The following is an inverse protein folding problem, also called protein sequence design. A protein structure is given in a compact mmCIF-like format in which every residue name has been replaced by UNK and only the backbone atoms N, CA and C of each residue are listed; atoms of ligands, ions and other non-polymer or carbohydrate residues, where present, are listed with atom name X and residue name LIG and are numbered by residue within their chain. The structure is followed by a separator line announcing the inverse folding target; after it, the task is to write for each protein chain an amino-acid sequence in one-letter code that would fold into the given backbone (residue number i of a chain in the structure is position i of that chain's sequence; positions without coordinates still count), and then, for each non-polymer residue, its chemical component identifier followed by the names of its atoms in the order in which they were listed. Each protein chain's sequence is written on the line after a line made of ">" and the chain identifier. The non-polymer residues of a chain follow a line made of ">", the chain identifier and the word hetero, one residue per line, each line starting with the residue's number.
data_IF_354465377235
#
_entry.id   IF_354465377235
#
_cell.length_a   1.000
_cell.length_b   1.000
_cell.length_c   1.000
_cell.angle_alpha   90.00
_cell.angle_beta   90.00
_cell.angle_gamma   90.00
#
_symmetry.space_group_name_H-M   'P 1'
#
loop_
_entity.id
_entity.type
_entity.pdbx_description
1 polymer ?
#
# COMPACT_ATOMS: atom_id res chain seq x y z
N UNK A 1 -6.63 19.31 6.29
CA UNK A 1 -5.15 18.27 5.84
C UNK A 1 -5.28 16.92 6.76
N UNK A 2 -6.26 16.20 5.73
CA UNK A 2 -6.44 14.48 6.07
C UNK A 2 -5.34 13.83 6.26
N UNK A 3 -4.64 13.88 6.95
CA UNK A 3 -3.26 12.46 7.22
C UNK A 3 -4.22 11.11 7.20
N UNK A 4 -3.27 10.54 6.40
CA UNK A 4 -3.67 9.08 5.87
C UNK A 4 -3.18 8.49 6.55
N UNK A 5 -4.26 7.94 7.28
CA UNK A 5 -3.24 6.89 8.74
C UNK A 5 -3.72 5.32 8.51
N UNK A 6 -3.45 4.56 8.95
CA UNK A 6 -3.43 2.78 8.43
C UNK A 6 -5.32 2.70 9.21
N UNK A 7 -5.35 3.29 9.93
CA UNK A 7 -6.71 3.08 10.29
C UNK A 7 -8.64 3.31 9.42
N UNK A 8 -7.76 4.43 8.72
CA UNK A 8 -8.67 4.90 7.81
C UNK A 8 -8.68 3.93 6.61
N UNK A 9 -7.41 3.45 6.27
CA UNK A 9 -7.30 2.83 4.71
C UNK A 9 -7.96 1.44 5.72
N UNK A 10 -7.86 0.58 6.80
CA UNK A 10 -8.32 -0.51 7.52
C UNK A 10 -9.98 -0.31 7.09
N UNK A 11 -10.31 1.34 7.61
CA UNK A 11 -12.27 0.89 7.69
C UNK A 11 -12.49 1.00 6.45
N UNK A 12 -11.91 0.76 5.32
CA UNK A 12 -12.53 0.59 4.03
C UNK A 12 -12.42 -1.66 4.00
N UNK A 13 -12.20 -1.72 4.23
CA UNK A 13 -12.53 -3.20 4.62
C UNK A 13 -13.51 -3.34 5.03
N UNK A 14 -14.74 -4.66 4.37
CA UNK A 14 -15.89 -4.84 5.14
C UNK A 14 -15.91 -5.61 6.46
N UNK A 15 -16.43 -5.22 7.01
CA UNK A 15 -16.69 -5.64 8.18
C UNK A 15 -16.18 -5.04 9.20
N UNK A 16 -15.53 -4.13 9.18
CA UNK A 16 -14.20 -3.35 9.79
C UNK A 16 -14.71 -1.92 9.89
N UNK A 17 -15.01 -1.78 11.65
CA UNK A 17 -15.31 -0.24 12.08
C UNK A 17 -14.09 -0.05 12.72
N UNK A 18 -14.32 1.67 13.24
CA UNK A 18 -13.55 2.20 14.11
C UNK A 18 -12.58 1.69 14.86
N UNK A 19 -13.23 1.14 15.84
CA UNK A 19 -12.44 0.32 16.64
C UNK A 19 -11.88 -1.07 16.25
N UNK A 20 -12.04 -1.39 15.64
CA UNK A 20 -11.54 -2.71 14.46
C UNK A 20 -10.13 -2.51 14.24
N UNK A 21 -10.24 -0.94 13.77
CA UNK A 21 -8.90 -0.56 12.79
C UNK A 21 -8.38 -0.24 13.73
N UNK A 22 -8.73 0.59 14.90
CA UNK A 22 -7.55 0.80 15.59
C UNK A 22 -6.60 -0.03 16.43
N UNK A 23 -7.59 -1.37 16.55
CA UNK A 23 -7.05 -2.50 17.02
C UNK A 23 -5.76 -2.74 15.89
N UNK A 24 -6.36 -3.28 14.74
CA UNK A 24 -5.43 -3.37 13.57
C UNK A 24 -3.85 -3.09 13.83
N UNK A 25 -4.15 -1.19 13.96
CA UNK A 25 -3.17 -0.58 13.76
C UNK A 25 -1.79 -0.90 15.37
N UNK A 26 -3.28 -1.07 16.47
CA UNK A 26 -2.47 -1.10 17.51
C UNK A 26 -1.50 -2.57 18.24
N UNK A 27 -2.63 -3.54 17.54
CA UNK A 27 -1.85 -5.03 18.29
C UNK A 27 -1.04 -5.42 17.34
N UNK A 28 -1.44 -5.32 15.71
CA UNK A 28 -0.61 -6.09 14.69
C UNK A 28 0.20 -4.86 14.18
N UNK A 29 0.20 -3.57 14.94
CA UNK A 29 0.93 -2.69 14.30
C UNK A 29 1.38 -2.61 13.02
N UNK A 30 0.61 -2.71 12.31
CA UNK A 30 -0.01 -2.81 11.05
C UNK A 30 -0.25 -1.72 10.34
N UNK A 31 0.76 -1.19 9.56
CA UNK A 31 0.31 -0.03 8.82
C UNK A 31 0.04 -0.06 7.36
N UNK A 32 -0.09 -1.19 6.99
CA UNK A 32 -0.46 -1.40 5.76
C UNK A 32 -1.13 -2.34 5.08
N UNK A 33 -1.73 -2.69 4.09
CA UNK A 33 -2.78 -4.20 4.09
C UNK A 33 -1.94 -5.51 4.27
N UNK A 34 -0.83 -5.44 3.96
CA UNK A 34 0.64 -6.24 3.83
C UNK A 34 0.43 -6.69 5.13
N UNK A 35 0.79 -5.60 6.12
CA UNK A 35 1.17 -6.02 7.56
C UNK A 35 0.12 -6.75 7.93
N UNK A 36 -1.10 -6.22 7.63
CA UNK A 36 -2.47 -6.68 8.16
C UNK A 36 -2.96 -8.41 7.50
N UNK A 37 -2.47 -8.31 6.91
CA UNK A 37 -2.50 -9.57 5.89
C UNK A 37 -1.85 -10.68 6.68
N UNK A 38 -0.61 -10.05 7.31
CA UNK A 38 0.36 -10.94 7.37
C UNK A 38 0.10 -11.23 9.37
N UNK A 39 -0.22 -9.98 9.89
CA UNK A 39 -0.57 -10.39 11.29
C UNK A 39 -1.88 -11.40 11.35
N UNK A 40 -3.01 -10.77 10.12
CA UNK A 40 -4.08 -11.90 10.57
C UNK A 40 -4.47 -13.12 10.05
N UNK A 41 -2.74 -13.41 9.50
CA UNK A 41 -2.79 -15.08 8.80
C UNK A 41 -2.36 -15.81 10.37
N UNK A 42 -1.59 -15.00 11.03
CA UNK A 42 -0.92 -15.60 12.52
C UNK A 42 -2.32 -16.14 13.48
N UNK A 43 -2.24 -17.10 13.71
CA UNK A 43 -3.37 -17.97 14.29
C UNK A 43 -3.25 -17.45 15.91
N UNK A 44 -2.31 -17.37 16.08
CA UNK A 44 -1.84 -16.78 17.77
C UNK A 44 -2.13 -15.41 18.35
N UNK A 45 -2.06 -14.79 17.11
CA UNK A 45 -2.85 -13.46 17.19
C UNK A 45 -4.26 -13.68 17.84
N UNK A 46 -4.74 -13.11 18.94
CA UNK A 46 -6.36 -12.81 19.50
C UNK A 46 -6.53 -11.05 19.18
N UNK A 47 -7.04 -10.96 18.49
CA UNK A 47 -7.90 -9.57 18.55
C UNK A 47 -8.70 -9.79 18.92
N UNK A 48 -9.77 -8.97 20.34
CA UNK A 48 -10.63 -8.66 20.93
C UNK A 48 -12.05 -8.11 19.73
N UNK A 49 -12.89 -8.54 19.54
CA UNK A 49 -14.09 -8.37 18.77
C UNK A 49 -13.62 -9.36 17.16
N UNK A 50 -12.80 -9.42 16.79
CA UNK A 50 -12.26 -10.77 15.22
C UNK A 50 -12.61 -12.04 15.58
N UNK A 51 -14.17 -12.34 15.51
CA UNK A 51 -14.11 -13.73 15.50
C UNK A 51 -13.67 -14.42 14.20
N UNK A 52 -13.40 -15.46 14.51
CA UNK A 52 -12.90 -16.30 13.13
C UNK A 52 -13.48 -16.21 11.92
N UNK A 53 -14.90 -15.93 11.84
CA UNK A 53 -15.43 -15.98 10.78
C UNK A 53 -15.48 -14.16 9.85
N UNK A 54 -15.37 -13.43 11.24
CA UNK A 54 -15.02 -12.18 10.27
C UNK A 54 -13.44 -12.15 9.84
N UNK A 55 -12.25 -12.81 10.60
CA UNK A 55 -11.24 -12.95 10.38
C UNK A 55 -10.87 -13.27 8.92
N UNK A 56 -11.63 -14.40 8.60
CA UNK A 56 -11.59 -14.78 7.21
C UNK A 56 -12.13 -14.37 6.55
N UNK A 57 -13.41 -13.55 6.57
CA UNK A 57 -13.78 -12.39 5.45
C UNK A 57 -12.93 -10.90 5.50
N UNK A 58 -11.93 -10.94 6.43
CA UNK A 58 -11.02 -9.93 6.03
C UNK A 58 -9.60 -9.96 5.27
N UNK A 59 -9.62 -11.52 5.29
CA UNK A 59 -8.27 -11.81 4.75
C UNK A 59 -8.36 -12.28 3.57
N UNK A 60 -9.78 -12.73 2.81
CA UNK A 60 -10.36 -12.88 1.76
C UNK A 60 -10.46 -11.90 0.87
N UNK A 61 -10.51 -10.80 1.38
CA UNK A 61 -10.91 -9.04 0.76
C UNK A 61 -9.17 -8.85 0.70
N UNK A 62 -8.62 -8.73 1.79
CA UNK A 62 -7.31 -8.61 1.12
C UNK A 62 -6.41 -9.06 0.37
N UNK A 63 -6.93 -10.61 0.52
CA UNK A 63 -6.20 -11.36 -0.24
C UNK A 63 -6.65 -10.91 -1.95
N UNK A 64 -7.64 -10.53 -2.26
CA UNK A 64 -8.79 -10.41 -3.48
C UNK A 64 -7.85 -8.54 -3.45
N UNK A 65 -7.85 -7.72 -2.46
CA UNK A 65 -7.05 -6.42 -3.03
C UNK A 65 -5.61 -6.76 -3.09
N UNK A 66 -4.59 -7.60 -2.62
CA UNK A 66 -3.48 -7.90 -2.66
C UNK A 66 -3.08 -8.82 -3.38
N UNK A 67 -4.00 -9.21 -4.16
CA UNK A 67 -3.83 -10.25 -5.01
C UNK A 67 -3.13 -9.77 -6.79
N UNK A 68 -3.36 -10.77 -7.53
CA UNK A 68 -3.19 -10.14 -8.91
C UNK A 68 -4.67 -10.04 -9.36
N UNK A 69 -4.61 -8.79 -9.94
CA UNK A 69 -6.24 -8.14 -10.51
C UNK A 69 -6.65 -8.78 -11.15
N UNK A 70 -7.41 -9.98 -10.86
CA UNK A 70 -8.52 -10.52 -11.57
C UNK A 70 -9.27 -9.56 -11.90
N UNK A 71 -10.11 -9.37 -13.31
CA UNK A 71 -11.32 -8.96 -13.46
C UNK A 71 -12.20 -9.32 -12.93
N UNK A 72 -12.99 -9.28 -11.81
CA UNK A 72 -14.35 -9.60 -11.35
C UNK A 72 -15.15 -8.86 -12.46
N UNK A 73 -15.84 -9.36 -13.51
CA UNK A 73 -17.11 -9.03 -13.79
C UNK A 73 -18.12 -9.43 -13.15
N UNK A 74 -18.60 -8.35 -12.21
CA UNK A 74 -19.55 -8.23 -11.16
C UNK A 74 -20.31 -6.59 -10.92
N UNK A 75 -21.32 -6.23 -11.25
CA UNK A 75 -22.09 -4.94 -11.04
C UNK A 75 -21.66 -4.35 -9.67
N UNK A 76 -20.53 -4.48 -9.39
CA UNK A 76 -20.05 -3.74 -7.82
C UNK A 76 -19.60 -2.16 -8.79
N UNK A 77 -20.02 -1.37 -7.98
CA UNK A 77 -19.68 -0.01 -7.75
C UNK A 77 -17.89 -0.17 -8.22
N UNK A 78 -17.60 0.04 -9.84
CA UNK A 78 -16.29 -0.47 -9.80
C UNK A 78 -15.04 1.12 -9.17
N UNK A 79 -14.34 0.70 -7.87
CA UNK A 79 -14.00 1.78 -7.15
C UNK A 79 -12.75 2.35 -7.92
N UNK A 80 -12.86 3.30 -8.40
CA UNK A 80 -11.66 4.19 -9.34
C UNK A 80 -10.07 3.37 -8.81
N UNK A 81 -9.48 3.30 -9.62
CA UNK A 81 -8.14 2.90 -9.03
C UNK A 81 -7.41 3.56 -10.60
N UNK A 82 -5.64 3.77 -10.18
CA UNK A 82 -5.41 5.10 -11.24
C UNK A 82 -4.24 3.96 -11.99
N UNK A 83 -4.27 4.27 -12.97
CA UNK A 83 -3.41 4.02 -14.35
C UNK A 83 -1.86 3.44 -13.48
N UNK A 84 -1.58 2.53 -14.17
CA UNK A 84 0.05 2.07 -13.66
C UNK A 84 1.06 3.09 -14.35
N UNK A 85 0.92 3.14 -14.86
CA UNK A 85 1.87 4.97 -15.39
C UNK A 85 2.07 5.92 -14.47
N UNK A 86 0.41 5.96 -13.67
CA UNK A 86 0.74 6.98 -13.02
C UNK A 86 1.57 7.08 -11.28
N UNK A 87 1.04 5.93 -11.28
CA UNK A 87 2.04 5.02 -10.52
C UNK A 87 2.95 5.36 -10.00
N UNK A 88 3.78 4.58 -11.02
CA UNK A 88 4.83 4.40 -11.24
C UNK A 88 5.72 5.98 -12.13
N UNK A 89 4.95 7.18 -12.02
CA UNK A 89 5.99 8.27 -12.41
C UNK A 89 5.81 8.56 -11.05
N UNK A 90 4.84 8.71 -10.21
CA UNK A 90 4.62 9.18 -8.48
C UNK A 90 5.84 8.70 -7.74
N UNK A 91 6.00 7.37 -7.77
CA UNK A 91 7.09 6.37 -7.38
C UNK A 91 8.56 6.81 -7.91
N UNK A 92 8.85 7.17 -9.11
CA UNK A 92 10.05 7.80 -9.54
C UNK A 92 10.18 9.46 -8.89
N UNK A 93 9.21 10.34 -9.07
CA UNK A 93 9.35 11.50 -8.33
C UNK A 93 9.71 11.34 -7.07
N UNK A 94 8.60 10.55 -6.20
CA UNK A 94 9.34 10.20 -4.99
C UNK A 94 10.25 10.02 -4.33
N UNK A 95 11.05 8.39 -4.52
CA UNK A 95 12.14 8.18 -5.07
C UNK A 95 13.89 9.59 -5.37
N UNK A 96 13.74 9.72 -6.18
CA UNK A 96 14.27 11.37 -6.97
C UNK A 96 13.93 12.31 -5.61
N UNK A 97 13.51 12.63 -5.28
CA UNK A 97 12.95 13.77 -3.98
C UNK A 97 13.20 13.43 -2.64
N UNK A 98 13.12 12.37 -2.76
CA UNK A 98 13.83 11.62 -1.13
C UNK A 98 15.07 11.40 -0.88
N UNK A 99 16.12 10.77 -2.08
CA UNK A 99 17.40 10.79 -2.44
C UNK A 99 18.14 12.25 -1.90
N UNK A 100 17.02 12.93 -2.95
CA UNK A 100 17.59 14.42 -2.74
C UNK A 100 17.41 15.36 -1.21
N UNK A 101 16.82 14.49 -0.59
CA UNK A 101 16.76 14.84 0.98
C UNK A 101 15.70 16.34 0.77
N UNK A 102 14.38 16.49 -0.42
CA UNK A 102 13.82 17.28 -0.42
C UNK A 102 12.64 17.60 0.51
N UNK A 103 12.24 15.79 0.92
CA UNK A 103 10.86 15.96 1.33
C UNK A 103 10.99 16.13 3.12
N UNK A 104 9.60 16.25 3.39
CA UNK A 104 9.15 16.16 5.04
C UNK A 104 9.48 14.71 5.52
N UNK A 105 10.14 14.80 6.50
CA UNK A 105 10.08 13.24 7.15
C UNK A 105 9.42 13.09 8.49
N UNK A 106 8.93 11.93 8.54
CA UNK A 106 7.83 11.34 9.83
C UNK A 106 8.91 10.73 10.42
N UNK A 107 8.33 10.36 12.13
CA UNK A 107 8.41 9.77 12.95
C UNK A 107 7.96 8.61 12.79
N UNK A 108 8.29 7.54 11.92
CA UNK A 108 7.23 6.15 12.45
C UNK A 108 7.66 5.58 13.73
N UNK A 109 6.33 4.98 14.09
CA UNK A 109 6.64 3.97 15.47
C UNK A 109 7.29 2.97 15.72
N UNK A 110 6.84 2.18 14.43
CA UNK A 110 7.77 0.97 14.12
C UNK A 110 9.26 1.11 13.74
N UNK A 111 10.20 -0.03 14.82
CA UNK A 111 11.50 0.21 14.07
C UNK A 111 12.30 1.89 14.25
N UNK A 112 11.29 2.21 15.12
CA UNK A 112 12.38 3.70 15.74
C UNK A 112 12.25 3.86 17.11
N UNK A 113 13.11 3.11 18.19
CA UNK A 113 13.19 3.45 19.48
C UNK A 113 13.45 5.19 19.84
N UNK A 114 14.26 5.40 19.22
CA UNK A 114 14.35 6.75 19.46
C UNK A 114 13.72 7.89 18.72
N UNK A 115 12.21 7.42 17.92
CA UNK A 115 11.49 8.23 17.87
C UNK A 115 12.30 9.80 16.87
N UNK A 116 13.16 8.76 15.71
CA UNK A 116 13.29 9.71 14.71
C UNK A 116 13.10 10.30 13.67
N UNK A 117 12.48 11.44 13.24
CA UNK A 117 11.94 11.87 12.00
C UNK A 117 12.92 11.22 10.51
N UNK A 118 12.49 10.29 10.36
CA UNK A 118 13.72 9.70 9.40
C UNK A 118 12.91 9.13 7.90
N UNK A 119 11.60 8.64 7.61
CA UNK A 119 10.90 8.30 6.95
C UNK A 119 10.34 9.28 6.16
N UNK A 120 10.87 9.73 4.51
CA UNK A 120 10.37 10.72 4.04
C UNK A 120 8.94 10.20 3.13
N UNK A 121 8.02 11.63 3.46
CA UNK A 121 6.59 11.64 2.76
C UNK A 121 6.18 12.97 1.44
N UNK A 122 6.07 11.93 0.85
CA UNK A 122 5.35 12.77 -0.50
C UNK A 122 4.10 13.01 -0.64
N UNK A 123 3.35 14.00 -0.49
CA UNK A 123 1.93 14.21 -0.95
C UNK A 123 1.84 14.70 -2.51
N UNK A 124 1.47 13.97 -3.14
CA UNK A 124 0.62 14.16 -4.50
C UNK A 124 -0.33 14.40 -5.13
N UNK A 125 -0.68 15.47 -6.43
CA UNK A 125 -2.08 15.60 -6.91
C UNK A 125 -1.74 15.80 -8.12
N UNK A 126 -2.58 14.34 -9.04
CA UNK A 126 -2.44 14.51 -10.40
C UNK A 126 -4.07 14.62 -11.37
N UNK A 127 -4.50 15.36 -11.47
CA UNK A 127 -5.91 15.79 -11.84
C UNK A 127 -6.82 15.90 -10.58
N UNK A 128 -7.64 14.03 -10.62
CA UNK A 128 -8.44 14.18 -9.29
C UNK A 128 -7.67 13.14 -8.48
N UNK A 129 -6.98 12.49 -8.70
CA UNK A 129 -5.85 11.43 -7.88
C UNK A 129 -5.73 12.85 -6.63
N UNK A 130 -5.52 12.08 -5.31
CA UNK A 130 -4.27 12.48 -4.61
C UNK A 130 -3.76 11.61 -4.18
N UNK A 131 -2.18 11.54 -3.97
CA UNK A 131 -1.20 10.17 -3.78
C UNK A 131 -0.59 10.20 -2.39
N UNK A 132 -0.59 9.57 -1.35
CA UNK A 132 0.84 10.10 -0.90
C UNK A 132 1.77 9.04 -0.17
N UNK A 133 2.62 9.24 -0.80
CA UNK A 133 3.94 8.28 -1.15
C UNK A 133 5.02 7.76 0.32
N UNK A 134 5.30 6.84 0.90
CA UNK A 134 6.62 6.49 1.70
C UNK A 134 7.20 5.18 1.31
N UNK A 135 8.22 5.31 2.01
CA UNK A 135 9.04 3.67 1.99
C UNK A 135 8.54 2.81 2.61
N UNK A 136 8.36 1.52 2.50
CA UNK A 136 7.57 0.85 3.41
C UNK A 136 8.59 0.29 4.82
N UNK A 137 7.85 0.79 5.95
CA UNK A 137 8.08 0.33 7.40
C UNK A 137 7.29 -1.02 7.61
N UNK A 138 7.30 -2.09 6.61
CA UNK A 138 7.18 -3.09 7.90
C UNK A 138 7.89 -4.50 7.36
N UNK A 139 7.33 -5.19 8.82
CA UNK A 139 8.03 -6.21 9.06
C UNK A 139 9.06 -6.98 7.73
N UNK A 140 7.95 -7.24 6.81
CA UNK A 140 8.53 -7.61 5.53
C UNK A 140 9.51 -6.98 4.90
N UNK A 141 9.28 -5.62 5.00
CA UNK A 141 10.64 -5.31 4.09
C UNK A 141 11.37 -4.99 5.31
N UNK A 142 11.65 -4.82 6.25
CA UNK A 142 12.78 -4.95 7.04
C UNK A 142 13.61 -6.43 7.23
N UNK A 143 12.97 -7.69 7.10
CA UNK A 143 13.27 -8.72 6.93
C UNK A 143 14.40 -8.73 5.56
N UNK A 144 13.40 -8.37 4.54
CA UNK A 144 14.37 -8.99 3.25
C UNK A 144 15.02 -7.41 2.71
N UNK A 145 15.32 -6.62 4.16
CA UNK A 145 16.35 -5.60 3.63
C UNK A 145 15.63 -4.55 2.59
N UNK A 146 14.48 -4.58 2.11
CA UNK A 146 13.59 -4.05 1.05
C UNK A 146 13.13 -2.59 1.24
N UNK A 147 12.86 -2.11 2.52
CA UNK A 147 12.73 -0.96 3.10
C UNK A 147 12.75 0.28 2.22
N UNK A 148 14.25 0.23 1.20
CA UNK A 148 14.08 1.35 0.36
C UNK A 148 13.74 1.39 -1.04
N UNK A 149 13.53 0.43 -1.19
CA UNK A 149 13.06 -0.34 -2.42
C UNK A 149 11.62 -0.70 -2.65
N UNK A 150 10.36 -1.06 -1.23
CA UNK A 150 9.47 -1.22 -1.76
C UNK A 150 8.94 0.33 -1.19
N UNK A 151 7.82 1.26 -2.24
CA UNK A 151 7.26 2.37 -2.11
C UNK A 151 5.51 2.08 -1.81
N UNK A 152 4.92 2.50 -0.29
CA UNK A 152 4.07 2.25 -0.24
C UNK A 152 2.96 3.63 -1.01
N UNK A 153 2.09 3.71 -2.19
CA UNK A 153 0.87 4.59 -2.17
C UNK A 153 -0.04 4.63 -1.67
N UNK A 154 -0.92 5.01 -0.96
CA UNK A 154 -1.93 5.80 -0.63
C UNK A 154 -3.07 6.45 -1.68
N UNK A 155 -4.05 6.39 -1.94
CA UNK A 155 -4.58 7.19 -2.81
C UNK A 155 -5.63 7.23 -3.10
N UNK A 156 -6.48 7.90 -3.16
CA UNK A 156 -7.69 8.18 -3.55
C UNK A 156 -8.54 9.08 -4.57
N UNK A 157 -9.69 8.60 -5.14
CA UNK A 157 -10.10 9.83 -6.42
C UNK A 157 -11.32 10.22 -6.33
N UNK A 158 -10.51 11.93 -6.12
CA UNK A 158 -11.87 13.08 -5.12
C UNK A 158 -12.31 12.67 -3.88
N UNK A 159 -13.55 12.06 -3.26
CA UNK A 159 -13.92 12.20 -2.34
C UNK A 159 -14.02 10.42 -2.26
N UNK A 160 -13.71 9.74 -3.09
CA UNK A 160 -13.56 8.28 -2.93
C UNK A 160 -12.74 7.84 -1.74
N UNK A 161 -12.89 5.82 -1.47
CA UNK A 161 -12.56 5.71 -0.16
C UNK A 161 -10.95 5.54 -0.55
N UNK A 162 -10.05 5.55 0.02
CA UNK A 162 -8.95 5.38 0.25
C UNK A 162 -8.19 3.60 -0.19
N UNK A 163 -7.00 4.11 -1.23
CA UNK A 163 -6.70 2.44 -1.53
C UNK A 163 -5.02 2.52 -0.85
N UNK A 164 -4.58 1.48 -1.34
CA UNK A 164 -3.12 1.69 -1.04
C UNK A 164 -2.54 0.33 -2.08
N UNK A 165 -1.31 0.89 -3.29
CA UNK A 165 -0.73 0.08 -4.01
C UNK A 165 0.69 0.17 -3.36
N UNK A 166 1.70 -0.74 -3.95
CA UNK A 166 3.18 -0.97 -3.69
C UNK A 166 3.53 -1.19 -4.78
N UNK A 167 4.81 -0.03 -5.05
CA UNK A 167 5.70 -0.05 -6.14
C UNK A 167 7.02 -0.62 -5.75
N UNK A 168 7.11 -1.73 -6.62
CA UNK A 168 8.66 -2.72 -6.05
C UNK A 168 9.56 -2.74 -7.08
N UNK A 169 10.81 -3.46 -6.87
CA UNK A 169 11.67 -3.79 -8.24
C UNK A 169 11.68 -4.69 -8.60
N UNK A 170 10.32 -5.44 -9.41
CA UNK A 170 10.11 -7.16 -9.65
C UNK A 170 12.15 -7.87 -9.81
N UNK A 171 12.22 -8.84 -9.52
CA UNK A 171 13.23 -10.06 -9.16
C UNK A 171 13.00 -10.76 -10.06
N UNK A 172 12.16 -11.47 -10.80
CA UNK A 172 11.98 -12.53 -11.81
C UNK A 172 11.16 -12.19 -13.20
N UNK A 173 11.49 -12.68 -13.73
CA UNK A 173 10.63 -12.93 -15.35
C UNK A 173 11.33 -11.41 -16.04
N UNK A 174 10.04 -11.73 -17.20
CA UNK A 174 10.17 -10.67 -18.06
C UNK A 174 10.81 -9.16 -17.74
N UNK A 175 10.20 -8.11 -16.24
CA UNK A 175 10.43 -7.09 -15.69
C UNK A 175 11.59 -7.47 -14.98
N UNK A 176 11.96 -8.05 -14.29
CA UNK A 176 13.35 -8.22 -13.61
C UNK A 176 13.91 -6.83 -13.93
N UNK A 177 14.35 -6.22 -12.74
CA UNK A 177 15.37 -5.19 -12.70
C UNK A 177 14.25 -3.88 -12.85
N UNK A 178 13.02 -3.79 -13.31
CA UNK A 178 11.79 -2.88 -13.60
C UNK A 178 11.23 -2.75 -12.41
N UNK A 179 10.62 -1.24 -12.17
CA UNK A 179 9.56 -0.85 -11.19
C UNK A 179 8.18 -1.21 -11.87
N UNK A 180 7.75 -2.36 -10.57
CA UNK A 180 6.15 -2.90 -11.02
C UNK A 180 5.39 -2.40 -10.03
N UNK A 181 3.74 -2.09 -10.22
CA UNK A 181 3.00 -2.21 -9.19
C UNK A 181 2.66 -3.72 -8.87
N UNK A 182 2.73 -3.83 -7.68
CA UNK A 182 2.84 -5.38 -7.23
C UNK A 182 1.33 -5.41 -7.13
N UNK A 183 0.84 -6.79 -8.22
CA UNK A 183 -0.66 -7.41 -8.71
C UNK A 183 -1.01 -6.91 -9.76
N UNK A 184 -0.59 -5.76 -10.36
CA UNK A 184 -0.65 -5.19 -11.41
C UNK A 184 0.66 -5.97 -13.00
N UNK A 185 1.18 -6.65 -12.69
CA UNK A 185 2.44 -6.95 -13.04
C UNK A 185 2.18 -7.00 -14.90
N UNK A 186 0.88 -7.53 -15.27
CA UNK A 186 0.41 -7.45 -16.48
C UNK A 186 0.30 -6.17 -17.33
N UNK A 187 -0.31 -5.56 -16.45
CA UNK A 187 -0.51 -3.68 -17.03
C UNK A 187 0.75 -2.67 -17.00
N UNK A 188 1.51 -3.64 -15.97
CA UNK A 188 3.18 -2.75 -15.84
C UNK A 188 4.01 -3.37 -17.41
N UNK A 189 3.97 -4.26 -18.17
CA UNK A 189 4.59 -5.24 -18.94
C UNK A 189 3.67 -4.39 -20.09
N UNK A 190 2.68 -4.20 -20.13
CA UNK A 190 2.11 -3.71 -21.37
C UNK A 190 2.38 -2.21 -21.83
N UNK A 191 3.15 -1.18 -20.24
CA UNK A 191 3.39 -0.10 -20.53
C UNK A 191 4.43 0.09 -20.85
N UNK A 192 5.43 -0.99 -20.23
CA UNK A 192 6.68 -0.63 -20.73
C UNK A 192 6.83 -1.06 -22.23
N UNK A 193 6.17 -1.81 -23.06
CA UNK A 193 6.16 -2.25 -23.95
C UNK A 193 5.76 -1.06 -25.02
N UNK A 194 5.11 -0.26 -24.67
CA UNK A 194 4.37 0.68 -25.29
C UNK A 194 5.55 2.25 -25.33
N UNK A 195 6.16 1.90 -24.33
CA UNK A 195 7.05 3.01 -24.11
C UNK A 195 8.01 2.71 -25.04
N UNK A 196 8.46 1.65 -24.84
CA UNK A 196 9.49 1.13 -25.98
C UNK A 196 9.52 1.28 -27.53
N UNK A 197 8.01 1.89 -28.43
CA UNK A 197 7.97 2.05 -29.33
C UNK A 197 7.72 3.49 -29.97
N UNK A 198 8.48 4.08 -28.91
CA UNK A 198 8.26 5.78 -28.86
C UNK A 198 9.59 5.89 -29.77
#
# INVERSE_FOLDING_TARGET
>A
MGETTPERLFRTLPGVGAVLADRFALLLDAQSLEDLEAGLRNPDVAIPGLGPRRRQAVLATLQQRLGPFRRSVGPSRAVAVPPVSLLLEADAIYRQKAQAGELHRIAPHRFNPDHLAWLPVLHLRRGDWHLTLLYSNSVRAHDLGRTRDWVIVYFHHLQGPEQQATVLTETRGALAGRRVVRGREEDCALHYSDAGKS
#
